data_IF_386610051443
#
_entry.id   IF_386610051443
#
_cell.length_a   1.000
_cell.length_b   1.000
_cell.length_c   1.000
_cell.angle_alpha   90.00
_cell.angle_beta   90.00
_cell.angle_gamma   90.00
#
_symmetry.space_group_name_H-M   'P 1'
#
loop_
_entity.id
_entity.type
_entity.pdbx_description
1 polymer ?
#
# COMPACT_ATOMS: atom_id res chain seq x y z
N UNK A 1 -13.98 -21.29 -9.34
CA UNK A 1 -14.15 -20.83 -11.10
C UNK A 1 -12.58 -19.92 -11.65
N UNK A 2 -11.74 -20.40 -12.02
CA UNK A 2 -10.56 -19.67 -12.12
C UNK A 2 -11.39 -18.25 -12.67
N UNK A 3 -12.26 -18.03 -13.74
CA UNK A 3 -12.57 -16.94 -14.15
C UNK A 3 -12.78 -16.11 -13.58
N UNK A 4 -13.10 -16.10 -12.23
CA UNK A 4 -13.74 -15.27 -11.05
C UNK A 4 -12.38 -14.82 -10.72
N UNK A 5 -11.29 -14.84 -10.46
CA UNK A 5 -10.10 -14.16 -9.79
C UNK A 5 -9.71 -13.00 -10.51
N UNK A 6 -8.84 -11.96 -10.07
CA UNK A 6 -9.13 -10.71 -10.35
C UNK A 6 -8.28 -10.97 -11.12
N UNK A 7 -7.83 -9.95 -12.41
CA UNK A 7 -6.46 -10.31 -12.87
C UNK A 7 -6.22 -8.61 -13.19
N UNK A 8 -4.40 -8.68 -13.62
CA UNK A 8 -4.06 -7.71 -13.63
C UNK A 8 -3.11 -8.01 -15.10
N UNK A 9 -3.41 -6.91 -16.26
CA UNK A 9 -2.56 -6.98 -17.22
C UNK A 9 -1.16 -6.01 -17.21
N UNK A 10 0.19 -6.86 -17.26
CA UNK A 10 1.37 -6.41 -17.57
C UNK A 10 2.11 -6.32 -19.23
N UNK A 11 1.85 -5.19 -18.94
CA UNK A 11 2.63 -4.70 -20.61
C UNK A 11 4.03 -4.43 -20.58
N UNK A 12 4.86 -5.35 -20.78
CA UNK A 12 6.24 -5.47 -20.94
C UNK A 12 6.64 -4.70 -22.03
N UNK A 13 7.11 -3.77 -22.03
CA UNK A 13 7.70 -2.38 -22.69
C UNK A 13 9.18 -2.74 -22.86
N UNK A 14 10.02 -1.93 -23.92
CA UNK A 14 11.18 -1.77 -23.99
C UNK A 14 12.19 -0.84 -23.41
N UNK A 15 10.69 0.24 -23.54
CA UNK A 15 11.43 1.85 -22.39
C UNK A 15 10.24 2.35 -22.33
N UNK A 16 10.62 3.20 -21.49
CA UNK A 16 9.25 4.32 -20.53
C UNK A 16 8.29 4.78 -21.58
N UNK A 17 9.17 5.51 -22.24
CA UNK A 17 8.80 6.50 -23.78
C UNK A 17 8.18 5.72 -24.64
N UNK A 18 7.84 4.60 -24.84
CA UNK A 18 7.01 3.32 -25.58
C UNK A 18 5.60 3.28 -25.66
N UNK A 19 5.31 3.65 -23.74
CA UNK A 19 4.28 3.84 -23.47
C UNK A 19 2.89 3.65 -24.21
N UNK A 20 3.16 4.27 -25.29
CA UNK A 20 2.16 4.78 -26.01
C UNK A 20 2.49 4.18 -27.68
N UNK A 21 3.01 3.23 -27.85
CA UNK A 21 3.52 2.20 -28.79
C UNK A 21 1.84 1.53 -29.40
N UNK A 22 1.74 1.01 -30.52
CA UNK A 22 0.08 1.03 -31.06
C UNK A 22 -0.04 -0.76 -30.23
N UNK A 23 1.18 -1.91 -29.88
CA UNK A 23 0.87 -2.67 -29.15
C UNK A 23 -0.14 -2.42 -27.42
N UNK A 24 0.46 -1.55 -26.70
CA UNK A 24 0.72 -1.34 -25.72
C UNK A 24 -1.44 -0.67 -25.19
N UNK A 25 -1.23 0.48 -26.57
CA UNK A 25 -2.74 0.74 -26.94
C UNK A 25 -3.39 0.04 -27.27
N UNK A 26 -3.34 -1.26 -27.61
CA UNK A 26 -4.55 -2.50 -28.11
C UNK A 26 -4.43 -2.54 -26.91
N UNK A 27 -3.64 -2.94 -25.75
CA UNK A 27 -3.68 -3.95 -25.03
C UNK A 27 -4.59 -2.99 -23.98
N UNK A 28 -4.75 -1.93 -23.95
CA UNK A 28 -5.13 -0.64 -22.84
C UNK A 28 -6.81 -0.68 -23.13
N UNK A 29 -7.12 -0.32 -24.46
CA UNK A 29 -8.27 0.03 -25.06
C UNK A 29 -8.98 -2.03 -24.63
N UNK A 30 -8.56 -2.74 -24.92
CA UNK A 30 -9.49 -4.09 -24.46
C UNK A 30 -9.54 -4.10 -22.78
N UNK A 31 -8.51 -3.96 -22.07
CA UNK A 31 -8.46 -3.96 -20.97
C UNK A 31 -9.63 -2.90 -19.84
N UNK A 32 -9.99 -1.49 -21.02
CA UNK A 32 -10.68 -0.62 -20.66
C UNK A 32 -11.69 -1.24 -20.48
N UNK A 33 -12.37 -1.85 -21.79
CA UNK A 33 -13.59 -2.68 -22.24
C UNK A 33 -14.22 -3.56 -20.50
N UNK A 34 -13.15 -4.48 -20.81
CA UNK A 34 -13.45 -5.44 -19.52
C UNK A 34 -12.93 -4.92 -17.82
N UNK A 35 -12.61 -3.78 -17.94
CA UNK A 35 -12.49 -2.87 -16.49
C UNK A 35 -11.37 -3.36 -15.83
N UNK A 36 -9.90 -4.36 -16.76
CA UNK A 36 -8.96 -4.62 -16.41
C UNK A 36 -8.19 -3.84 -16.30
N UNK A 37 -6.98 -3.33 -14.89
CA UNK A 37 -6.26 -2.60 -14.30
C UNK A 37 -4.88 -2.82 -15.32
N UNK A 38 -4.01 -2.00 -16.20
CA UNK A 38 -3.35 -2.50 -16.90
C UNK A 38 -1.75 -1.40 -16.15
N UNK A 39 -0.70 -2.38 -16.14
CA UNK A 39 0.28 -1.77 -16.04
C UNK A 39 1.66 -2.03 -16.86
N UNK A 40 2.60 -0.52 -16.93
CA UNK A 40 3.48 -0.62 -18.23
C UNK A 40 4.22 -0.62 -17.30
N UNK A 41 5.65 -1.64 -17.89
CA UNK A 41 6.93 -1.85 -17.19
C UNK A 41 7.88 -1.92 -18.13
N UNK A 42 9.06 -1.81 -18.22
CA UNK A 42 10.42 -1.69 -18.81
C UNK A 42 10.81 -3.00 -17.88
N UNK A 43 11.07 -4.12 -18.26
CA UNK A 43 11.29 -5.16 -17.32
C UNK A 43 12.78 -5.63 -17.18
N UNK A 44 13.67 -5.23 -18.01
CA UNK A 44 15.08 -5.39 -18.19
C UNK A 44 15.39 -3.84 -17.11
N UNK A 45 14.41 -2.49 -17.46
CA UNK A 45 15.36 -1.39 -17.13
C UNK A 45 14.61 -1.79 -15.26
N UNK A 46 13.50 -2.45 -14.74
CA UNK A 46 13.17 -2.37 -13.45
C UNK A 46 14.19 -3.28 -12.55
N UNK A 47 14.88 -4.24 -13.79
CA UNK A 47 15.97 -5.04 -12.97
C UNK A 47 17.17 -4.41 -12.76
N UNK A 48 17.84 -3.52 -13.28
CA UNK A 48 18.84 -2.73 -13.52
C UNK A 48 18.65 -1.74 -12.51
N UNK A 49 17.21 -1.48 -11.99
CA UNK A 49 17.49 -0.32 -11.13
C UNK A 49 17.22 -1.06 -9.57
N UNK A 50 16.57 -2.20 -9.68
CA UNK A 50 16.73 -3.30 -8.56
C UNK A 50 18.33 -4.14 -7.84
N UNK A 51 19.26 -4.10 -9.07
CA UNK A 51 20.50 -4.18 -8.86
C UNK A 51 21.54 -3.17 -8.33
N UNK A 52 20.94 -1.79 -8.53
CA UNK A 52 21.76 -0.80 -7.64
C UNK A 52 21.37 -0.82 -6.68
N UNK A 53 22.57 -0.88 -4.83
CA UNK A 53 22.21 -1.10 -3.67
C UNK A 53 22.04 0.37 -3.68
N UNK A 54 22.91 1.29 -3.50
CA UNK A 54 23.01 2.72 -3.10
C UNK A 54 21.76 3.44 -3.83
N UNK A 55 21.08 4.14 -2.61
CA UNK A 55 19.45 4.44 -2.64
C UNK A 55 20.26 5.91 -3.63
N UNK A 56 21.30 7.10 -3.36
CA UNK A 56 21.29 8.04 -4.30
C UNK A 56 21.94 7.58 -5.63
N UNK A 57 22.65 6.77 -5.88
CA UNK A 57 22.58 6.01 -7.08
C UNK A 57 21.30 5.67 -7.80
N UNK A 58 20.75 4.73 -6.95
CA UNK A 58 19.35 4.73 -7.71
C UNK A 58 18.16 5.66 -7.91
N UNK A 59 18.49 6.70 -7.20
CA UNK A 59 17.84 8.12 -6.95
C UNK A 59 18.17 9.14 -8.41
N UNK A 60 19.77 8.76 -8.84
CA UNK A 60 20.50 9.44 -9.78
C UNK A 60 20.01 9.41 -11.57
N UNK A 61 19.98 7.59 -11.25
CA UNK A 61 19.54 6.77 -12.52
C UNK A 61 18.24 7.06 -12.74
N UNK A 62 17.18 6.71 -11.84
CA UNK A 62 15.83 7.23 -12.03
C UNK A 62 15.83 8.38 -12.92
N UNK A 63 16.02 9.10 -12.38
CA UNK A 63 16.01 10.48 -12.69
C UNK A 63 16.48 11.17 -14.05
N UNK A 64 17.92 10.52 -14.28
CA UNK A 64 17.99 10.56 -15.45
C UNK A 64 17.38 9.76 -16.60
N UNK A 65 16.61 8.71 -16.11
CA UNK A 65 15.84 8.19 -17.43
C UNK A 65 14.38 8.64 -16.93
N UNK A 66 13.95 9.72 -16.39
CA UNK A 66 12.68 10.87 -15.89
C UNK A 66 11.80 9.86 -15.20
N UNK A 67 12.13 8.94 -14.51
CA UNK A 67 10.92 8.44 -13.98
C UNK A 67 11.23 9.01 -12.36
N UNK A 68 9.78 9.01 -11.89
CA UNK A 68 9.51 9.34 -10.43
C UNK A 68 9.42 8.15 -9.20
N UNK A 69 9.12 7.24 -10.07
CA UNK A 69 9.13 5.76 -9.35
C UNK A 69 9.47 4.26 -10.34
N UNK A 70 9.89 3.27 -9.44
CA UNK A 70 10.51 2.06 -10.08
C UNK A 70 8.18 1.55 -11.19
N UNK A 71 8.74 1.38 -11.96
CA UNK A 71 7.23 0.62 -12.58
C UNK A 71 7.07 -0.88 -11.58
N UNK A 72 7.79 -1.13 -11.02
CA UNK A 72 7.51 -2.46 -10.18
C UNK A 72 6.27 -1.44 -8.99
N UNK A 73 6.88 -0.86 -8.31
CA UNK A 73 5.81 -0.03 -7.44
C UNK A 73 4.57 0.24 -7.63
N UNK A 74 4.26 0.22 -9.43
CA UNK A 74 3.36 0.53 -9.40
C UNK A 74 2.27 -0.50 -9.58
N UNK A 75 2.88 -1.36 -10.33
CA UNK A 75 2.82 -2.77 -10.33
C UNK A 75 1.87 -3.45 -8.88
N UNK A 76 3.04 -3.61 -7.89
CA UNK A 76 2.55 -3.63 -6.22
C UNK A 76 1.57 -2.85 -5.96
N UNK A 77 1.17 -1.71 -5.99
CA UNK A 77 0.25 -0.73 -5.33
C UNK A 77 -1.44 -1.22 -6.19
N UNK A 78 -1.15 -1.45 -7.72
CA UNK A 78 -1.93 -1.60 -8.18
C UNK A 78 -2.63 -3.45 -7.98
N UNK A 79 -1.66 -4.06 -7.59
CA UNK A 79 -2.12 -5.71 -7.45
C UNK A 79 -2.70 -5.54 -5.98
N UNK A 80 -2.37 -4.72 -4.83
CA UNK A 80 -2.62 -4.26 -3.56
C UNK A 80 -4.10 -3.84 -3.71
N UNK A 81 -4.67 -2.81 -4.63
CA UNK A 81 -6.00 -1.81 -5.14
C UNK A 81 -6.95 -3.52 -5.46
N UNK A 82 -6.21 -4.56 -6.56
CA UNK A 82 -6.64 -5.50 -6.83
C UNK A 82 -7.58 -6.65 -6.43
N UNK A 83 -6.61 -6.77 -5.12
CA UNK A 83 -6.56 -7.98 -4.05
C UNK A 83 -7.71 -7.25 -2.83
N UNK A 84 -7.96 -6.19 -3.00
CA UNK A 84 -8.83 -5.30 -1.90
C UNK A 84 -8.01 -5.22 -0.62
N UNK A 85 -6.87 -4.55 -0.55
CA UNK A 85 -6.14 -4.70 0.41
C UNK A 85 -5.64 -3.45 1.17
N UNK A 86 -5.66 -3.58 2.68
CA UNK A 86 -5.22 -2.04 2.94
C UNK A 86 -3.97 -2.13 3.63
N UNK A 87 -3.44 -0.79 4.09
CA UNK A 87 -2.13 -0.99 5.08
C UNK A 87 -2.68 -0.19 6.49
N UNK A 88 -2.10 -0.45 7.34
CA UNK A 88 -2.26 0.14 8.40
C UNK A 88 -0.49 0.33 9.44
N UNK A 89 -0.15 0.78 10.24
CA UNK A 89 0.83 0.81 11.12
C UNK A 89 0.54 0.86 12.52
N UNK A 90 1.93 0.45 12.89
CA UNK A 90 2.09 0.05 14.34
C UNK A 90 3.43 1.07 14.17
N UNK A 91 3.74 2.27 15.46
CA UNK A 91 4.76 2.74 15.31
C UNK A 91 4.74 2.83 17.14
N UNK A 92 6.25 3.37 17.46
CA UNK A 92 6.79 3.70 18.74
C UNK A 92 6.87 2.67 19.73
N UNK A 93 6.76 1.15 19.41
CA UNK A 93 7.01 0.15 19.79
C UNK A 93 8.82 -0.03 19.63
N UNK A 94 9.05 -1.51 19.78
CA UNK A 94 10.28 -1.96 19.25
C UNK A 94 10.55 -2.00 18.20
N UNK A 95 9.28 -2.27 17.30
CA UNK A 95 9.48 -1.93 15.96
C UNK A 95 8.57 -0.90 15.23
N UNK A 96 8.55 0.02 13.65
CA UNK A 96 7.50 0.21 13.41
C UNK A 96 7.35 -1.08 12.12
N UNK A 97 6.54 -1.19 12.02
CA UNK A 97 5.72 -2.39 10.76
C UNK A 97 3.90 -1.82 10.07
N UNK A 98 4.41 -2.31 9.40
CA UNK A 98 3.09 -2.20 8.12
C UNK A 98 2.53 -3.35 7.91
N UNK A 99 1.42 -3.30 8.28
CA UNK A 99 0.28 -4.29 8.57
C UNK A 99 -0.57 -4.45 7.45
N UNK A 100 -0.53 -5.58 6.35
CA UNK A 100 -1.47 -6.05 5.64
C UNK A 100 -3.00 -6.20 5.93
N UNK A 101 -4.07 -5.72 5.62
CA UNK A 101 -5.68 -6.58 6.21
C UNK A 101 -6.41 -6.23 4.68
N UNK A 102 -7.83 -6.75 4.71
CA UNK A 102 -8.69 -6.54 3.36
C UNK A 102 -9.17 -5.46 3.68
N UNK A 103 -9.18 -4.61 3.21
CA UNK A 103 -10.57 -3.32 3.08
C UNK A 103 -11.73 -3.55 4.25
N UNK A 104 -12.45 -2.64 4.78
CA UNK A 104 -13.08 -3.24 5.41
C UNK A 104 -13.44 -3.83 6.50
N UNK A 105 -11.65 -4.23 6.57
CA UNK A 105 -11.71 -5.04 8.33
C UNK A 105 -11.99 -4.49 9.41
N UNK A 106 -12.48 -4.97 10.06
CA UNK A 106 -12.44 -4.27 11.75
C UNK A 106 -11.62 -4.30 12.53
N UNK A 107 -11.15 -3.18 13.30
CA UNK A 107 -10.44 -3.00 14.16
C UNK A 107 -9.86 -4.23 15.18
N UNK A 108 -11.18 -5.13 15.35
CA UNK A 108 -10.45 -6.24 16.20
C UNK A 108 -9.71 -7.61 15.32
N UNK A 109 -10.23 -7.76 14.10
CA UNK A 109 -9.38 -8.33 12.88
C UNK A 109 -8.40 -7.83 12.69
N UNK A 110 -7.85 -6.91 12.90
CA UNK A 110 -6.60 -6.07 12.07
C UNK A 110 -6.15 -6.00 13.63
N UNK A 111 -6.38 -6.18 14.32
CA UNK A 111 -5.75 -6.78 15.64
C UNK A 111 -5.22 -7.87 15.65
N UNK A 112 -6.09 -9.08 15.00
CA UNK A 112 -6.06 -10.38 14.96
C UNK A 112 -4.62 -10.65 14.03
N UNK A 113 -3.98 -9.57 13.07
CA UNK A 113 -3.06 -10.09 12.12
C UNK A 113 -1.71 -10.35 12.65
N UNK A 114 -1.74 -9.30 14.12
CA UNK A 114 -0.63 -9.37 14.87
C UNK A 114 -0.49 -10.84 15.82
N UNK A 115 -1.68 -10.54 16.41
CA UNK A 115 -1.42 -12.21 17.20
C UNK A 115 -3.38 -12.60 17.45
N UNK A 116 -3.64 -13.74 17.59
CA UNK A 116 -5.13 -14.52 17.46
C UNK A 116 -5.47 -14.12 18.70
N UNK A 117 -4.80 -13.49 20.37
CA UNK A 117 -5.31 -13.25 21.55
C UNK A 117 -5.73 -11.88 21.49
N UNK A 118 -5.14 -11.02 20.54
CA UNK A 118 -5.29 -9.89 20.34
C UNK A 118 -7.01 -9.46 19.98
N UNK A 119 -7.07 -10.34 18.88
CA UNK A 119 -8.37 -9.75 18.27
C UNK A 119 -9.26 -10.61 19.34
N UNK A 120 -9.51 -11.83 19.89
CA UNK A 120 -10.30 -12.18 21.50
C UNK A 120 -10.73 -11.34 22.49
N UNK A 121 -9.13 -10.55 23.08
CA UNK A 121 -9.32 -10.10 24.04
C UNK A 121 -9.22 -8.19 23.87
N UNK A 122 -10.04 -7.99 22.43
CA UNK A 122 -9.62 -6.48 21.86
C UNK A 122 -10.85 -5.59 22.98
N UNK A 123 -10.01 -4.53 23.29
CA UNK A 123 -10.91 -3.64 24.05
C UNK A 123 -11.29 -2.88 23.45
N UNK A 124 -10.36 -2.11 22.56
CA UNK A 124 -10.47 -0.46 21.89
C UNK A 124 -8.99 -0.27 21.13
N UNK A 125 -8.91 0.44 20.27
CA UNK A 125 -8.40 0.80 19.17
C UNK A 125 -7.88 2.30 19.47
N UNK A 126 -6.88 2.96 19.41
CA UNK A 126 -6.00 4.29 19.42
C UNK A 126 -5.86 4.46 18.36
N UNK A 127 -6.50 5.27 17.64
CA UNK A 127 -6.36 5.48 16.00
C UNK A 127 -6.09 6.98 15.74
N UNK A 128 -5.05 7.41 14.56
CA UNK A 128 -4.73 8.19 14.14
C UNK A 128 -4.27 8.17 12.66
N UNK A 129 -4.05 8.81 11.49
CA UNK A 129 -3.61 9.13 10.40
C UNK A 129 -2.38 9.21 9.88
N UNK A 130 -1.68 8.52 9.07
CA UNK A 130 -0.40 9.13 8.83
C UNK A 130 -0.38 10.58 8.49
N UNK A 131 -1.25 11.04 7.20
CA UNK A 131 -1.01 12.12 6.93
C UNK A 131 -1.24 13.33 8.42
N UNK A 132 -2.05 13.22 9.23
CA UNK A 132 -2.06 13.63 10.56
C UNK A 132 -0.74 13.58 11.29
N UNK A 133 -0.40 12.73 11.58
CA UNK A 133 1.04 12.42 11.58
C UNK A 133 2.50 12.89 10.79
N UNK A 134 2.36 13.32 9.90
CA UNK A 134 2.95 14.16 8.92
C UNK A 134 3.10 15.50 9.23
N UNK A 135 1.55 15.87 9.25
CA UNK A 135 0.88 17.51 9.67
C UNK A 135 1.28 17.82 10.96
N UNK A 136 1.31 17.00 11.94
CA UNK A 136 1.67 17.45 13.24
C UNK A 136 2.97 16.95 14.02
N UNK A 137 3.66 16.36 12.81
CA UNK A 137 4.80 16.15 13.12
C UNK A 137 5.03 14.94 14.67
N UNK A 138 4.19 14.82 15.39
CA UNK A 138 4.63 14.21 16.20
C UNK A 138 3.19 12.99 17.10
N UNK A 139 2.67 12.18 17.49
CA UNK A 139 1.82 11.86 18.50
C UNK A 139 0.85 12.64 19.53
N UNK A 140 2.02 13.42 20.31
CA UNK A 140 1.49 14.31 20.96
C UNK A 140 0.75 15.39 20.75
N UNK A 141 1.45 15.87 19.76
CA UNK A 141 0.99 17.17 18.54
C UNK A 141 -0.18 16.89 18.04
N UNK A 142 -0.69 15.74 17.28
CA UNK A 142 -1.92 15.05 16.87
C UNK A 142 -2.97 14.75 18.17
N UNK A 143 -2.23 14.69 19.15
CA UNK A 143 -3.12 14.24 20.41
C UNK A 143 -4.56 15.77 20.99
N UNK A 144 -3.07 16.67 21.02
CA UNK A 144 -3.50 17.92 21.06
C UNK A 144 -4.29 18.38 20.11
N UNK A 145 -4.25 18.73 19.41
CA UNK A 145 -5.18 18.77 18.00
C UNK A 145 -6.19 17.55 17.64
N UNK A 146 -6.76 16.75 18.62
CA UNK A 146 -7.75 16.20 18.69
C UNK A 146 -7.94 15.34 17.60
N UNK A 147 -7.05 14.73 16.59
CA UNK A 147 -7.04 13.68 16.03
C UNK A 147 -7.08 12.48 16.03
N UNK A 148 -6.51 12.27 17.73
CA UNK A 148 -5.94 11.02 18.03
C UNK A 148 -7.80 10.40 19.03
N UNK A 149 -8.00 9.51 18.13
CA UNK A 149 -9.21 8.73 18.31
C UNK A 149 -9.24 7.39 18.76
N UNK A 150 -10.35 7.13 19.95
CA UNK A 150 -10.80 6.06 20.51
C UNK A 150 -12.28 5.23 19.75
N UNK A 151 -11.16 4.32 19.28
CA UNK A 151 -12.21 3.26 18.03
C UNK A 151 -12.63 2.44 18.97
N UNK A 152 -13.83 1.66 18.62
CA UNK A 152 -14.21 0.71 19.29
C UNK A 152 -14.53 -0.45 18.23
N UNK A 153 -14.84 -1.75 18.66
CA UNK A 153 -15.09 -2.89 17.44
C UNK A 153 -15.76 -2.75 16.26
N UNK A 154 -16.63 -2.01 16.48
CA UNK A 154 -17.28 -1.86 14.62
C UNK A 154 -16.09 -1.00 13.80
N UNK A 155 -15.18 -0.29 14.32
CA UNK A 155 -14.57 0.83 13.73
C UNK A 155 -13.84 -0.07 11.97
N UNK A 156 -14.00 0.34 11.91
CA UNK A 156 -13.37 -0.27 10.50
C UNK A 156 -11.95 0.73 10.23
N UNK A 157 -10.96 -0.09 10.14
CA UNK A 157 -9.48 0.00 10.12
C UNK A 157 -9.48 0.29 8.76
N UNK A 158 -8.75 2.07 8.09
CA UNK A 158 -8.26 2.79 7.03
C UNK A 158 -7.43 2.72 6.53
N UNK A 159 -7.10 2.84 4.92
CA UNK A 159 -5.77 2.82 4.60
C UNK A 159 -4.41 3.96 5.39
N UNK A 160 -3.34 3.59 5.74
CA UNK A 160 -2.56 4.58 6.33
C UNK A 160 -3.18 4.95 8.07
N UNK A 161 -3.86 4.53 8.46
CA UNK A 161 -4.21 4.02 9.82
C UNK A 161 -2.73 3.56 10.95
N UNK A 162 -2.68 4.31 11.70
CA UNK A 162 -1.58 4.40 12.74
C UNK A 162 -2.61 3.81 13.97
N UNK A 163 -2.28 2.58 14.57
CA UNK A 163 -3.12 2.03 15.43
C UNK A 163 -2.43 1.65 16.70
N UNK A 164 -2.88 1.97 17.41
CA UNK A 164 -2.20 1.04 19.37
C UNK A 164 -3.80 0.42 19.44
N UNK A 165 -3.55 -0.99 19.15
CA UNK A 165 -4.73 -1.64 20.28
C UNK A 165 -4.20 -2.12 21.72
N UNK A 166 -5.43 -1.99 22.47
CA UNK A 166 -5.66 -2.21 23.83
C UNK A 166 -6.25 -3.77 23.51
N UNK A 167 -5.92 -4.36 24.53
CA UNK A 167 -6.43 -5.89 24.44
C UNK A 167 -6.00 -6.16 26.27
N UNK A 168 -7.20 -6.87 26.56
CA UNK A 168 -6.89 -7.52 28.14
C UNK A 168 -6.53 -9.24 27.47
N UNK A 169 -5.24 -10.24 27.91
CA UNK A 169 -4.90 -10.94 28.04
C UNK A 169 -5.47 -12.46 29.09
#
# INVERSE_FOLDING_TARGET
MLTSIPVLFVCNIQDPSEANNSLAQAVKEYAEAEKIPVVLLAGKLESEIMDIDDLEERKTFMKEMELNEPGLNCMIKTGYDLLNLVTFFTVGGAENRAWTIRQNSRAPQAAGTIHSDFERGFIRAVVYNFDDLVKYKNENAVKEAGKLRLEGKDYIVQDGDIVHFRFNV
#
